data_IF_922853861337
#
_entry.id   IF_922853861337
#
_cell.length_a   1.000
_cell.length_b   1.000
_cell.length_c   1.000
_cell.angle_alpha   90.00
_cell.angle_beta   90.00
_cell.angle_gamma   90.00
#
_symmetry.space_group_name_H-M   'P 1'
#
loop_
_entity.id
_entity.type
_entity.pdbx_description
1 polymer ?
#
# COMPACT_ATOMS: atom_id res chain seq x y z
N UNK A 1 -71.78 -5.04 0.72
CA UNK A 1 -71.77 -5.61 -0.58
C UNK A 1 -70.23 -5.97 -0.56
N UNK A 2 -69.55 -6.99 -1.67
CA UNK A 2 -68.50 -7.25 -1.79
C UNK A 2 -67.55 -7.21 -1.34
N UNK A 3 -66.66 -8.17 -0.75
CA UNK A 3 -66.00 -9.44 -0.95
C UNK A 3 -64.92 -9.35 -1.98
N UNK A 4 -63.58 -9.88 -1.41
CA UNK A 4 -62.73 -10.37 -1.85
C UNK A 4 -62.00 -11.15 -1.31
N UNK A 5 -61.57 -11.82 -1.82
CA UNK A 5 -60.81 -13.44 -1.43
C UNK A 5 -59.45 -13.40 -1.46
N UNK A 6 -58.28 -14.32 -0.88
CA UNK A 6 -57.04 -14.44 -0.79
C UNK A 6 -56.62 -15.56 -1.87
N UNK A 7 -55.76 -15.58 -2.23
CA UNK A 7 -55.09 -16.83 -3.21
C UNK A 7 -53.71 -17.04 -3.35
N UNK A 8 -53.71 -18.20 -3.02
CA UNK A 8 -52.40 -18.95 -2.64
C UNK A 8 -51.80 -19.76 -3.59
N UNK A 9 -50.60 -20.33 -3.17
CA UNK A 9 -49.25 -20.72 -4.39
C UNK A 9 -49.68 -21.66 -5.03
N UNK A 10 -48.36 -21.95 -5.88
CA UNK A 10 -48.23 -23.13 -6.85
C UNK A 10 -46.76 -23.83 -6.30
N UNK A 11 -46.81 -24.90 -6.22
CA UNK A 11 -45.61 -25.74 -6.40
C UNK A 11 -45.13 -26.07 -7.34
N UNK A 12 -43.48 -26.35 -7.54
CA UNK A 12 -43.05 -27.21 -8.63
C UNK A 12 -41.32 -27.66 -7.97
N UNK A 13 -41.75 -29.31 -7.33
CA UNK A 13 -40.92 -30.31 -6.49
C UNK A 13 -39.33 -30.35 -8.23
N UNK A 14 -38.09 -30.88 -7.60
CA UNK A 14 -37.48 -32.14 -7.29
C UNK A 14 -36.17 -31.95 -6.79
N UNK A 15 -36.36 -32.28 -5.51
CA UNK A 15 -35.58 -33.39 -5.34
C UNK A 15 -34.25 -34.04 -6.10
N UNK A 16 -32.77 -34.13 -5.03
CA UNK A 16 -32.32 -34.46 -4.02
C UNK A 16 -31.27 -34.84 -3.06
N UNK A 17 -31.34 -34.42 -1.99
CA UNK A 17 -30.69 -36.15 -0.80
C UNK A 17 -29.21 -35.58 -1.09
N UNK A 18 -29.02 -34.99 -0.19
CA UNK A 18 -26.96 -35.69 0.81
C UNK A 18 -27.38 -34.83 2.42
N UNK A 19 -27.59 -36.10 2.99
CA UNK A 19 -27.07 -36.00 4.62
C UNK A 19 -25.89 -36.11 4.76
N UNK A 20 -25.17 -35.86 4.95
CA UNK A 20 -24.06 -36.36 5.86
C UNK A 20 -23.86 -35.89 7.65
N UNK A 21 -23.98 -37.18 8.19
CA UNK A 21 -23.99 -36.98 9.68
C UNK A 21 -22.98 -36.45 10.53
N UNK A 22 -23.22 -36.39 11.88
CA UNK A 22 -21.94 -36.35 12.79
C UNK A 22 -21.96 -37.21 13.56
N UNK A 23 -20.51 -37.42 13.41
CA UNK A 23 -20.32 -38.86 14.79
C UNK A 23 -18.98 -38.45 15.62
N UNK A 24 -18.75 -38.79 16.81
CA UNK A 24 -18.37 -37.86 17.81
C UNK A 24 -16.49 -37.79 18.72
N UNK A 25 -16.39 -37.38 19.17
CA UNK A 25 -14.90 -37.28 20.10
C UNK A 25 -15.04 -38.43 21.28
N UNK A 26 -13.69 -39.02 21.11
CA UNK A 26 -13.63 -39.58 21.79
C UNK A 26 -12.08 -39.61 22.46
N UNK A 27 -11.76 -38.96 24.35
CA UNK A 27 -10.53 -39.29 24.35
C UNK A 27 -9.60 -40.86 24.80
N UNK A 28 -8.42 -41.06 24.13
CA UNK A 28 -7.46 -41.71 25.53
C UNK A 28 -5.96 -41.70 25.31
N UNK A 29 -5.23 -41.21 26.48
CA UNK A 29 -3.78 -41.56 26.71
C UNK A 29 -3.27 -42.42 26.52
N UNK A 30 -1.92 -42.54 27.51
CA UNK A 30 -0.48 -41.95 27.06
C UNK A 30 0.28 -43.21 27.09
N UNK A 31 1.61 -43.01 26.55
CA UNK A 31 3.13 -43.26 26.85
C UNK A 31 3.33 -44.74 26.43
N UNK A 32 4.99 -44.38 25.94
CA UNK A 32 5.76 -45.49 26.03
C UNK A 32 7.05 -45.56 25.04
N UNK A 33 8.29 -44.39 25.94
CA UNK A 33 9.69 -44.66 24.93
C UNK A 33 9.79 -45.98 25.30
N UNK A 34 11.47 -46.49 24.58
CA UNK A 34 12.42 -45.93 25.14
C UNK A 34 13.63 -45.32 24.55
N UNK A 35 14.61 -44.65 24.77
CA UNK A 35 16.24 -44.57 24.93
C UNK A 35 17.10 -45.09 23.60
N UNK A 36 18.44 -44.44 23.58
CA UNK A 36 19.79 -44.10 23.46
C UNK A 36 20.04 -45.00 22.11
N UNK A 37 21.46 -44.11 21.36
CA UNK A 37 22.20 -44.13 21.78
C UNK A 37 23.17 -42.67 20.42
N UNK A 38 23.61 -42.23 20.97
CA UNK A 38 24.61 -40.98 20.16
C UNK A 38 26.20 -41.84 20.70
N UNK A 39 27.18 -41.67 19.23
CA UNK A 39 28.33 -41.58 19.44
C UNK A 39 28.93 -40.51 19.44
N UNK A 40 30.13 -39.82 20.02
CA UNK A 40 30.78 -38.63 19.83
C UNK A 40 31.66 -39.20 19.62
N UNK A 41 32.55 -37.90 18.69
CA UNK A 41 34.12 -37.27 18.38
C UNK A 41 35.14 -38.20 17.55
N UNK A 42 35.95 -38.32 16.63
CA UNK A 42 36.72 -37.20 16.29
C UNK A 42 37.25 -37.10 15.08
N UNK A 43 37.34 -36.40 14.10
CA UNK A 43 38.95 -36.16 13.52
C UNK A 43 38.83 -34.39 13.13
N UNK A 44 39.76 -34.15 13.63
CA UNK A 44 39.72 -32.57 13.19
C UNK A 44 40.53 -32.48 11.60
N UNK A 45 40.30 -31.78 10.36
CA UNK A 45 40.46 -30.72 9.68
C UNK A 45 39.73 -29.82 9.79
N UNK A 46 40.74 -28.53 10.08
CA UNK A 46 40.32 -26.99 9.87
C UNK A 46 40.48 -26.75 8.39
N UNK A 47 39.33 -27.21 7.73
CA UNK A 47 39.51 -26.33 6.36
C UNK A 47 39.02 -24.95 6.70
N UNK A 48 39.76 -23.85 6.25
CA UNK A 48 39.10 -22.71 6.75
C UNK A 48 38.27 -22.58 5.40
N UNK A 49 36.95 -21.65 6.17
CA UNK A 49 35.76 -21.44 4.62
C UNK A 49 36.27 -20.34 3.76
N UNK A 50 36.92 -21.48 3.06
CA UNK A 50 37.11 -20.68 1.35
C UNK A 50 35.98 -19.55 1.06
N UNK A 51 35.66 -18.24 1.34
CA UNK A 51 35.32 -17.18 1.34
C UNK A 51 35.75 -17.47 -0.04
N UNK A 52 35.60 -18.18 -1.38
CA UNK A 52 36.12 -17.20 -2.38
C UNK A 52 35.95 -15.65 -2.43
N UNK A 53 36.86 -15.12 -2.00
CA UNK A 53 36.99 -13.90 -2.30
C UNK A 53 36.56 -13.34 -3.74
N UNK A 54 35.55 -13.47 -4.17
CA UNK A 54 35.42 -12.56 -5.69
C UNK A 54 36.34 -12.22 -6.15
N UNK A 55 36.96 -12.43 -7.29
CA UNK A 55 38.15 -12.41 -7.83
C UNK A 55 38.00 -10.50 -8.08
N UNK A 56 38.44 -9.56 -7.76
CA UNK A 56 38.44 -8.30 -7.40
C UNK A 56 39.65 -8.27 -8.32
N UNK A 57 40.19 -9.00 -9.32
CA UNK A 57 41.08 -8.40 -10.45
C UNK A 57 40.43 -8.43 -11.74
N UNK A 58 39.46 -7.36 -11.70
CA UNK A 58 38.72 -7.26 -12.76
C UNK A 58 39.05 -5.66 -12.86
N UNK A 59 39.77 -5.65 -13.97
CA UNK A 59 40.23 -3.75 -14.03
C UNK A 59 38.73 -3.06 -14.10
N UNK A 60 38.77 -1.74 -14.08
CA UNK A 60 37.51 -1.07 -13.60
C UNK A 60 37.36 -1.04 -14.98
N UNK A 61 37.97 -0.81 -16.38
CA UNK A 61 37.51 -0.90 -17.60
C UNK A 61 36.75 -1.87 -18.16
N UNK A 62 36.91 -3.59 -17.47
CA UNK A 62 36.41 -4.68 -18.08
C UNK A 62 35.03 -5.12 -17.08
N UNK A 63 35.49 -4.48 -15.63
CA UNK A 63 34.08 -4.22 -14.55
C UNK A 63 32.79 -3.32 -15.30
N UNK A 64 33.35 -2.30 -15.80
CA UNK A 64 32.46 -1.60 -16.51
C UNK A 64 31.96 -1.64 -17.92
N UNK A 65 33.07 -2.73 -18.21
CA UNK A 65 32.39 -3.58 -19.52
C UNK A 65 31.32 -4.58 -19.58
N UNK A 66 31.64 -5.47 -18.20
CA UNK A 66 30.84 -6.08 -17.80
C UNK A 66 29.50 -6.24 -16.95
N UNK A 67 29.17 -4.86 -16.69
CA UNK A 67 28.30 -4.24 -15.30
C UNK A 67 27.34 -2.98 -16.52
N UNK A 68 27.66 -2.89 -17.94
CA UNK A 68 27.05 -2.93 -18.44
C UNK A 68 25.51 -3.81 -19.21
N UNK A 69 24.59 -3.50 -17.99
CA UNK A 69 22.93 -4.41 -18.83
C UNK A 69 22.82 -3.48 -20.74
N UNK A 70 23.29 -4.43 -21.68
CA UNK A 70 22.44 -4.18 -23.07
C UNK A 70 21.14 -3.62 -22.54
N UNK A 71 20.25 -2.84 -23.80
CA UNK A 71 19.37 -2.74 -23.58
C UNK A 71 18.65 -3.38 -25.12
N UNK A 72 17.71 -4.69 -24.70
CA UNK A 72 17.50 -5.00 -25.96
C UNK A 72 16.17 -4.40 -26.86
N UNK A 73 15.44 -3.63 -26.34
CA UNK A 73 14.45 -2.48 -27.02
C UNK A 73 15.06 -1.59 -27.76
N UNK A 74 13.98 -1.71 -28.94
CA UNK A 74 14.46 -0.80 -29.93
C UNK A 74 13.70 0.33 -30.04
N UNK A 75 13.83 1.67 -29.76
CA UNK A 75 12.67 3.02 -29.23
C UNK A 75 11.95 3.19 -30.35
N UNK A 76 12.44 2.64 -31.87
CA UNK A 76 11.79 3.03 -33.16
C UNK A 76 10.95 2.06 -33.14
N UNK A 77 10.87 0.76 -32.54
CA UNK A 77 10.14 -0.58 -33.61
C UNK A 77 8.55 0.52 -32.81
N UNK A 78 7.44 -0.39 -34.21
CA UNK A 78 6.19 -0.19 -33.73
C UNK A 78 5.40 -1.00 -32.29
N UNK A 79 5.70 -1.69 -31.67
CA UNK A 79 5.54 -2.13 -30.47
C UNK A 79 6.10 -1.13 -29.38
N UNK A 80 6.80 -0.43 -29.53
CA UNK A 80 7.78 0.03 -28.65
C UNK A 80 6.91 1.42 -28.65
N UNK A 81 5.61 2.18 -29.47
CA UNK A 81 5.40 3.46 -29.65
C UNK A 81 4.00 3.21 -29.44
N UNK A 82 3.39 1.46 -29.36
CA UNK A 82 2.04 1.52 -29.25
C UNK A 82 2.16 0.87 -27.50
N UNK A 83 3.31 0.58 -27.21
CA UNK A 83 2.74 0.48 -25.75
C UNK A 83 3.72 1.83 -24.59
N UNK A 84 4.27 2.69 -25.30
CA UNK A 84 4.29 3.43 -25.13
C UNK A 84 3.07 5.15 -24.69
N UNK A 85 2.49 4.64 -26.05
CA UNK A 85 1.14 5.63 -26.39
C UNK A 85 0.22 5.21 -25.18
N UNK A 86 0.21 3.54 -24.93
CA UNK A 86 -0.76 2.95 -23.83
C UNK A 86 -0.60 3.59 -22.01
N UNK A 87 0.81 3.38 -22.14
CA UNK A 87 1.67 3.92 -21.20
C UNK A 87 1.36 5.46 -21.02
N UNK A 88 1.29 6.21 -21.50
CA UNK A 88 1.03 7.62 -21.31
C UNK A 88 -0.22 7.79 -21.43
N UNK A 89 -0.73 7.24 -21.74
CA UNK A 89 -2.81 7.95 -22.04
C UNK A 89 -3.11 7.17 -20.12
N UNK A 90 -2.65 5.86 -19.47
CA UNK A 90 -2.64 5.70 -18.13
C UNK A 90 -1.84 6.57 -17.36
N UNK A 91 -1.06 7.06 -17.36
CA UNK A 91 -0.22 8.07 -16.73
C UNK A 91 -1.04 9.40 -17.01
N UNK A 92 -1.09 9.35 -17.86
CA UNK A 92 -2.04 10.87 -17.94
C UNK A 92 -3.72 10.83 -17.18
N UNK A 93 -4.16 9.34 -17.40
CA UNK A 93 -5.21 9.41 -15.92
C UNK A 93 -5.29 9.15 -14.68
N UNK A 94 -3.97 8.97 -14.61
CA UNK A 94 -3.39 8.51 -13.12
C UNK A 94 -2.88 10.07 -12.59
N UNK A 95 -2.37 10.52 -13.72
CA UNK A 95 -2.35 12.64 -13.27
C UNK A 95 -3.22 13.15 -13.12
N UNK A 96 -4.49 13.52 -13.94
CA UNK A 96 -5.50 13.97 -14.16
C UNK A 96 -6.56 13.81 -12.51
N UNK A 97 -6.18 11.75 -11.79
CA UNK A 97 -7.32 11.76 -11.01
C UNK A 97 -6.13 12.27 -9.75
N UNK A 98 -5.05 12.62 -9.43
CA UNK A 98 -4.20 12.75 -8.56
C UNK A 98 -4.36 13.91 -8.20
N UNK A 99 -4.35 15.29 -9.59
CA UNK A 99 -4.71 16.85 -9.26
C UNK A 99 -6.05 16.70 -9.02
N UNK A 100 -7.06 15.79 -9.13
CA UNK A 100 -8.69 15.84 -8.72
C UNK A 100 -8.59 15.79 -7.03
N UNK A 101 -7.50 14.74 -6.56
CA UNK A 101 -7.91 14.56 -5.38
C UNK A 101 -6.91 15.63 -4.22
N UNK A 102 -5.97 15.97 -5.23
CA UNK A 102 -5.09 16.97 -4.44
C UNK A 102 -6.09 18.41 -4.26
N UNK A 103 -6.93 18.49 -5.08
CA UNK A 103 -7.97 20.15 -4.48
C UNK A 103 -8.43 19.82 -2.86
N UNK A 104 -8.56 18.33 -2.28
CA UNK A 104 -9.35 18.37 -0.93
C UNK A 104 -10.67 18.64 -0.70
N UNK A 105 -11.77 18.73 -0.28
CA UNK A 105 -12.45 19.49 -0.23
C UNK A 105 -13.43 20.24 -1.16
N UNK A 106 -14.44 19.98 -0.92
CA UNK A 106 -15.49 20.92 -2.24
C UNK A 106 -15.43 22.08 -2.16
N UNK A 107 -15.26 22.83 -3.12
CA UNK A 107 -14.72 24.12 -3.11
C UNK A 107 -15.21 25.58 -1.85
N UNK A 108 -17.24 24.87 -1.65
CA UNK A 108 -17.36 25.95 -0.73
C UNK A 108 -16.67 25.49 1.13
N UNK A 109 -16.18 24.02 0.84
CA UNK A 109 -15.32 23.78 2.43
C UNK A 109 -14.06 24.36 2.39
N UNK A 110 -13.25 24.88 1.01
CA UNK A 110 -11.87 25.33 0.94
C UNK A 110 -12.04 26.61 1.00
N UNK A 111 -13.26 28.05 0.57
CA UNK A 111 -13.31 29.06 1.08
C UNK A 111 -13.77 29.26 1.93
N UNK A 112 -14.79 28.16 3.15
CA UNK A 112 -15.21 28.65 4.22
C UNK A 112 -13.47 28.57 5.55
N UNK A 113 -12.79 27.45 5.09
CA UNK A 113 -11.73 27.65 5.59
C UNK A 113 -10.21 28.64 5.45
N UNK A 114 -10.34 29.11 4.20
CA UNK A 114 -9.74 30.45 3.68
C UNK A 114 -10.14 31.72 4.25
N UNK A 115 -11.62 31.48 4.42
CA UNK A 115 -12.13 33.18 5.15
C UNK A 115 -12.21 33.12 6.37
N UNK A 116 -11.39 31.76 7.30
CA UNK A 116 -11.14 32.00 8.86
C UNK A 116 -9.45 31.99 8.61
N UNK A 117 -8.91 32.80 7.58
CA UNK A 117 -7.40 33.26 7.45
C UNK A 117 -6.69 31.89 7.85
N UNK A 118 -6.94 30.46 7.43
CA UNK A 118 -6.31 29.49 8.19
C UNK A 118 -5.68 29.15 6.61
N UNK A 119 -4.06 28.46 6.27
CA UNK A 119 -3.39 28.35 5.44
C UNK A 119 -4.28 26.60 5.09
N UNK A 120 -4.46 26.20 3.29
CA UNK A 120 -5.01 24.56 3.26
C UNK A 120 -3.73 23.97 3.95
N UNK A 121 -3.82 22.40 3.75
CA UNK A 121 -3.12 21.63 4.63
C UNK A 121 -1.51 21.52 3.46
N UNK A 122 -1.69 21.45 2.63
CA UNK A 122 -0.64 21.25 1.56
C UNK A 122 0.45 22.30 1.59
N UNK A 123 -0.59 23.77 1.54
CA UNK A 123 0.11 25.08 1.96
C UNK A 123 1.20 24.86 3.31
N UNK A 124 0.47 24.48 4.19
CA UNK A 124 0.90 24.47 5.58
C UNK A 124 2.31 23.41 4.82
N UNK A 125 2.74 22.14 4.63
CA UNK A 125 3.58 21.32 4.05
C UNK A 125 4.33 22.36 3.60
N UNK A 126 4.06 22.90 2.57
CA UNK A 126 4.90 23.83 1.47
C UNK A 126 5.75 24.78 2.52
N UNK A 127 4.98 25.35 3.10
CA UNK A 127 5.73 26.39 4.12
C UNK A 127 6.57 25.89 5.14
N UNK A 128 5.87 24.29 5.58
CA UNK A 128 7.11 23.59 6.59
C UNK A 128 8.02 23.11 6.09
N UNK A 129 8.72 22.50 4.87
CA UNK A 129 9.31 21.63 4.36
C UNK A 129 10.25 22.76 3.98
N UNK A 130 12.24 22.59 3.89
CA UNK A 130 13.15 23.27 3.53
C UNK A 130 13.05 23.44 2.11
N UNK A 131 12.93 25.22 1.59
CA UNK A 131 13.16 25.49 0.22
C UNK A 131 14.37 24.88 -0.19
N UNK A 132 13.80 24.21 -1.83
CA UNK A 132 14.54 23.35 -2.83
C UNK A 132 15.13 21.40 -2.41
N UNK A 133 14.08 21.47 -1.23
CA UNK A 133 13.99 19.94 -0.97
C UNK A 133 12.33 19.35 -1.51
N UNK A 134 12.51 18.28 -2.03
CA UNK A 134 10.93 17.63 -2.30
C UNK A 134 10.55 16.94 -1.17
N UNK A 135 8.79 16.76 -1.35
CA UNK A 135 7.94 16.21 -0.68
C UNK A 135 7.26 14.72 -1.53
N UNK A 136 7.89 13.65 -0.46
CA UNK A 136 7.14 12.64 -0.94
C UNK A 136 6.00 12.02 -0.58
N UNK A 137 4.90 12.66 -0.87
CA UNK A 137 3.48 12.28 -0.37
C UNK A 137 3.21 10.57 -0.57
N UNK A 138 2.37 9.84 0.39
CA UNK A 138 2.36 8.85 0.80
C UNK A 138 1.10 8.63 0.54
N UNK A 139 0.08 7.53 -0.32
CA UNK A 139 -1.40 6.61 -0.69
C UNK A 139 -1.53 8.12 -0.82
N UNK A 140 -1.85 9.22 -1.84
CA UNK A 140 -2.42 10.21 -2.64
C UNK A 140 -4.00 9.46 -2.62
N UNK A 141 -4.58 8.42 -3.48
CA UNK A 141 -5.39 7.82 -4.17
C UNK A 141 -5.89 7.50 -2.81
N UNK A 142 -5.78 7.28 -1.36
CA UNK A 142 -6.28 6.55 -0.34
C UNK A 142 -7.86 7.13 -0.23
N UNK A 143 -8.73 5.67 -0.15
CA UNK A 143 -10.08 6.39 -0.14
C UNK A 143 -10.50 6.60 -0.91
N UNK A 144 -10.24 6.92 -2.89
CA UNK A 144 -11.15 7.05 -4.18
C UNK A 144 -12.10 5.97 -4.21
N UNK A 145 -13.19 6.15 -4.81
CA UNK A 145 -14.35 5.18 -4.87
C UNK A 145 -14.51 3.87 -3.60
N UNK A 146 -14.43 4.15 -2.62
CA UNK A 146 -13.99 3.32 -1.25
C UNK A 146 -15.12 3.87 -0.42
N UNK A 147 -16.04 4.80 -0.70
CA UNK A 147 -16.95 5.00 0.31
C UNK A 147 -17.85 5.96 -0.73
N UNK A 148 -19.36 5.27 -1.00
CA UNK A 148 -20.42 5.25 -2.08
C UNK A 148 -21.44 6.86 -1.63
N UNK A 149 -21.00 6.88 -0.38
CA UNK A 149 -22.23 8.02 0.12
C UNK A 149 -21.16 9.21 0.10
N UNK A 150 -19.86 9.23 0.12
CA UNK A 150 -18.70 10.20 0.29
C UNK A 150 -17.79 9.90 -0.36
N UNK A 151 -17.56 11.20 -1.47
CA UNK A 151 -15.91 11.32 -1.46
C UNK A 151 -15.06 12.05 -0.35
N UNK A 152 -14.19 11.23 -0.29
CA UNK A 152 -13.03 11.66 0.84
C UNK A 152 -11.82 11.16 0.34
N UNK A 153 -11.11 12.56 -0.58
CA UNK A 153 -9.59 12.60 -1.17
C UNK A 153 -9.07 12.78 0.02
N UNK A 154 -7.69 11.64 -0.76
CA UNK A 154 -6.63 11.11 -0.29
C UNK A 154 -6.67 10.78 1.10
N UNK A 155 -8.00 10.43 1.65
CA UNK A 155 -8.64 9.67 3.01
C UNK A 155 -8.62 10.61 4.12
N UNK A 156 -8.51 11.90 3.43
CA UNK A 156 -9.04 13.33 4.35
C UNK A 156 -7.37 13.35 5.35
N UNK A 157 -6.56 13.23 5.15
CA UNK A 157 -5.14 13.44 5.54
C UNK A 157 -4.19 12.97 4.63
N UNK A 158 -3.28 14.14 4.63
CA UNK A 158 -2.10 14.19 3.81
C UNK A 158 -0.96 13.97 4.68
N UNK A 159 -0.31 12.66 4.13
CA UNK A 159 0.95 12.01 4.80
C UNK A 159 2.00 12.16 4.16
N UNK A 160 3.30 12.35 4.59
CA UNK A 160 4.44 11.84 3.47
C UNK A 160 5.96 12.16 4.07
N UNK A 161 7.06 12.21 3.33
CA UNK A 161 7.90 12.87 4.19
C UNK A 161 8.63 14.09 3.33
N UNK A 162 9.05 14.75 4.17
CA UNK A 162 9.98 16.04 3.44
C UNK A 162 11.32 16.39 4.47
N UNK A 163 11.47 17.47 3.97
CA UNK A 163 12.91 17.37 5.10
C UNK A 163 12.32 18.76 5.98
N UNK A 164 13.10 19.24 6.53
CA UNK A 164 12.91 20.24 7.84
C UNK A 164 13.65 20.08 8.60
N UNK A 165 14.08 21.20 8.59
CA UNK A 165 15.40 22.10 9.44
C UNK A 165 16.57 20.98 9.15
N UNK A 166 16.44 20.17 7.47
CA UNK A 166 17.96 19.44 7.60
C UNK A 166 17.48 18.04 8.04
N UNK A 167 16.53 17.68 8.03
CA UNK A 167 16.01 16.16 9.09
C UNK A 167 14.84 16.07 8.37
N UNK A 168 15.12 14.70 7.44
CA UNK A 168 13.90 13.84 6.87
C UNK A 168 13.03 13.43 8.23
N UNK A 169 11.97 14.24 8.08
CA UNK A 169 10.28 13.43 8.93
C UNK A 169 9.49 12.89 7.91
N UNK A 170 8.38 12.51 8.76
CA UNK A 170 7.12 11.90 8.31
C UNK A 170 6.19 12.85 9.14
N UNK A 171 5.56 14.05 7.92
CA UNK A 171 4.14 15.09 7.84
C UNK A 171 3.35 13.75 7.73
N UNK A 172 2.17 14.50 8.59
CA UNK A 172 0.82 14.20 8.62
C UNK A 172 -0.17 15.42 8.58
N UNK A 173 -0.92 15.57 8.21
CA UNK A 173 -1.22 16.97 8.18
C UNK A 173 -3.05 16.56 7.79
N UNK A 174 -3.82 16.53 8.60
CA UNK A 174 -5.32 16.31 8.63
C UNK A 174 -6.03 17.41 7.43
N UNK A 175 -6.82 16.68 6.82
CA UNK A 175 -7.28 17.90 5.56
C UNK A 175 -9.22 18.46 6.37
N UNK A 176 -8.84 20.09 6.88
CA UNK A 176 -10.50 20.05 7.76
C UNK A 176 -11.34 20.42 6.67
N UNK A 177 -11.16 20.24 5.42
CA UNK A 177 -12.07 20.68 4.43
C UNK A 177 -12.86 19.46 3.46
N UNK A 178 -12.19 17.75 4.26
CA UNK A 178 -12.67 17.00 3.61
C UNK A 178 -13.30 16.31 4.92
N UNK A 179 -14.85 16.64 4.57
CA UNK A 179 -16.06 16.36 5.87
C UNK A 179 -15.30 16.52 7.04
N UNK A 180 -14.75 18.02 7.26
CA UNK A 180 -14.08 18.73 8.46
C UNK A 180 -13.17 18.33 9.24
N UNK A 181 -12.42 17.48 8.70
CA UNK A 181 -11.48 16.63 9.35
C UNK A 181 -11.71 15.28 10.05
N UNK A 182 -13.03 15.06 9.84
CA UNK A 182 -13.28 13.98 10.70
C UNK A 182 -12.53 12.71 10.34
N UNK A 183 -11.91 11.31 10.80
CA UNK A 183 -11.52 10.44 10.63
C UNK A 183 -12.21 9.38 10.17
N UNK A 184 -12.35 8.47 8.80
CA UNK A 184 -13.13 7.56 8.39
C UNK A 184 -12.23 6.18 8.98
N UNK A 185 -12.50 5.23 8.39
CA UNK A 185 -11.73 4.04 8.44
C UNK A 185 -10.30 3.86 7.36
N UNK A 186 -10.16 4.63 6.56
CA UNK A 186 -9.00 4.93 5.77
C UNK A 186 -8.16 5.32 6.27
N UNK A 187 -8.83 7.20 6.82
CA UNK A 187 -8.08 7.63 7.64
C UNK A 187 -6.90 7.39 8.78
N UNK A 188 -7.75 6.30 9.55
CA UNK A 188 -6.99 5.44 10.43
C UNK A 188 -6.26 4.81 9.84
N UNK A 189 -6.10 3.77 8.94
CA UNK A 189 -5.29 2.99 8.24
C UNK A 189 -4.26 3.51 7.76
N UNK A 190 -4.44 4.88 7.05
CA UNK A 190 -3.51 5.61 6.25
C UNK A 190 -2.63 6.28 7.68
N UNK A 191 -2.63 7.00 8.37
CA UNK A 191 -2.48 7.33 9.65
C UNK A 191 -1.05 6.06 10.11
N UNK A 192 -1.85 5.23 10.46
CA UNK A 192 -0.60 4.38 11.32
C UNK A 192 0.04 3.46 10.15
N UNK A 193 -0.26 3.56 8.68
CA UNK A 193 0.71 3.31 7.36
C UNK A 193 1.95 4.48 7.86
N UNK A 194 1.82 5.77 8.18
CA UNK A 194 2.77 6.53 8.30
C UNK A 194 3.40 6.48 9.24
N UNK A 195 2.51 6.22 10.22
CA UNK A 195 3.67 6.00 11.66
C UNK A 195 4.67 4.67 11.64
N UNK A 196 3.99 3.49 11.22
CA UNK A 196 4.78 2.14 10.76
C UNK A 196 6.50 2.54 9.71
N UNK A 197 5.85 3.63 8.81
CA UNK A 197 6.97 4.40 7.80
C UNK A 197 8.15 5.06 8.75
N UNK A 198 7.52 5.75 9.81
CA UNK A 198 8.43 6.82 10.43
C UNK A 198 9.02 5.74 10.92
N UNK A 199 8.79 4.61 11.92
CA UNK A 199 9.29 3.54 12.96
C UNK A 199 10.43 2.85 12.21
N UNK A 200 9.77 2.20 11.15
CA UNK A 200 10.78 1.10 10.76
C UNK A 200 11.81 2.13 9.96
N UNK A 201 11.95 3.13 9.57
CA UNK A 201 12.71 4.35 9.16
C UNK A 201 13.28 5.34 9.81
N UNK A 202 13.11 5.25 11.21
CA UNK A 202 13.33 6.38 11.95
C UNK A 202 13.76 7.95 11.53
N UNK A 203 12.48 7.83 11.31
CA UNK A 203 11.99 9.27 11.01
C UNK A 203 11.56 9.59 11.74
N UNK A 204 11.49 10.98 12.83
CA UNK A 204 10.58 11.83 13.39
C UNK A 204 9.47 12.42 12.87
#
# INVERSE_FOLDING_TARGET
MSLCKPSQPALGRHLALLTRRPTPLLLLSPSLSPSLSSPSISSSSSSPPFHRSIANLTPPHQAAALSRLPTAVDPLSDDFRDNASQMAALTAQMAALTRKIQRGGPDKAREKHLARNKMLPRDRITALIDPGTTFLELSPLAGYNLYPEAEVPAGGIITGIGVVEGVRCVIVANDSTVKGGTYYPITVKKHLRAQAIAEENKLP
#
